data_IF_619643035837
#
_entry.id   IF_619643035837
#
_cell.length_a   1.000
_cell.length_b   1.000
_cell.length_c   1.000
_cell.angle_alpha   90.00
_cell.angle_beta   90.00
_cell.angle_gamma   90.00
#
_symmetry.space_group_name_H-M   'P 1'
#
loop_
_entity.id
_entity.type
_entity.pdbx_description
1 polymer ?
#
# COMPACT_ATOMS: atom_id res chain seq x y z
N UNK A 1 -6.01 18.28 10.86
CA UNK A 1 -5.49 17.00 11.77
C UNK A 1 -4.90 15.40 10.45
N UNK A 2 -4.02 14.84 10.85
CA UNK A 2 -3.77 14.06 9.85
C UNK A 2 -3.70 12.65 9.93
N UNK A 3 -3.78 11.72 9.31
CA UNK A 3 -3.85 10.36 9.94
C UNK A 3 -2.93 9.20 8.90
N UNK A 4 -2.60 8.27 9.62
CA UNK A 4 -2.04 6.79 8.56
C UNK A 4 -3.25 6.15 8.80
N UNK A 5 -4.05 5.18 7.43
CA UNK A 5 -4.48 4.32 7.07
C UNK A 5 -3.87 3.02 6.51
N UNK A 6 -4.32 1.76 7.19
CA UNK A 6 -4.36 0.49 6.75
C UNK A 6 -5.46 -0.63 6.70
N UNK A 7 -5.44 -1.44 6.35
CA UNK A 7 -6.27 -2.61 6.25
C UNK A 7 -5.67 -3.77 6.09
N UNK A 8 -6.61 -4.34 7.46
CA UNK A 8 -6.76 -5.69 7.45
C UNK A 8 -7.91 -6.52 7.45
N UNK A 9 -8.26 -7.55 6.06
CA UNK A 9 -9.62 -7.89 5.37
C UNK A 9 -8.87 -9.59 5.44
N UNK A 10 -10.01 -10.72 6.22
CA UNK A 10 -9.94 -11.75 6.31
C UNK A 10 -7.81 -12.39 7.41
N UNK A 11 -7.66 -13.88 6.26
CA UNK A 11 -6.20 -14.25 7.43
C UNK A 11 -5.03 -13.71 6.71
N UNK A 12 -5.22 -13.17 5.05
CA UNK A 12 -3.88 -12.89 4.70
C UNK A 12 -2.81 -12.44 5.49
N UNK A 13 -2.96 -11.39 6.12
CA UNK A 13 -2.34 -10.62 7.55
C UNK A 13 -2.81 -10.97 8.34
N UNK A 14 -2.20 -11.13 9.45
CA UNK A 14 -2.66 -11.42 10.83
C UNK A 14 -2.51 -10.05 11.44
N UNK A 15 -2.81 -9.77 12.95
CA UNK A 15 -2.61 -8.64 13.59
C UNK A 15 -1.32 -8.01 14.22
N UNK A 16 -0.24 -8.85 13.38
CA UNK A 16 0.95 -8.70 13.99
C UNK A 16 1.83 -7.70 12.72
N UNK A 17 1.35 -7.80 11.23
CA UNK A 17 1.64 -6.92 10.21
C UNK A 17 0.98 -5.30 10.80
N UNK A 18 -0.36 -5.45 11.35
CA UNK A 18 -0.71 -3.91 11.78
C UNK A 18 0.41 -3.29 12.87
N UNK A 19 0.20 -4.40 13.86
CA UNK A 19 1.28 -3.57 14.70
C UNK A 19 2.47 -3.32 14.62
N UNK A 20 3.37 -4.14 13.90
CA UNK A 20 4.27 -4.13 13.30
C UNK A 20 4.68 -2.02 12.57
N UNK A 21 3.60 -2.36 11.60
CA UNK A 21 3.37 -0.76 11.21
C UNK A 21 2.81 0.40 11.63
N UNK A 22 2.65 -0.26 12.62
CA UNK A 22 2.15 1.10 13.68
C UNK A 22 2.97 1.50 14.82
N UNK A 23 3.79 0.09 15.32
CA UNK A 23 5.37 0.62 15.90
C UNK A 23 6.28 1.60 15.25
N UNK A 24 6.12 0.84 13.43
CA UNK A 24 7.52 1.93 12.93
C UNK A 24 7.08 3.16 12.97
N UNK A 25 6.05 3.37 12.30
CA UNK A 25 5.54 4.58 12.31
C UNK A 25 5.34 5.87 13.48
N UNK A 26 5.01 4.72 14.58
CA UNK A 26 5.08 5.64 15.66
C UNK A 26 6.74 5.67 16.79
N UNK A 27 7.80 5.06 15.54
CA UNK A 27 9.30 6.10 15.74
C UNK A 27 9.46 7.57 15.41
N UNK A 28 8.47 8.14 14.49
CA UNK A 28 8.70 9.09 13.44
C UNK A 28 7.55 9.91 13.56
N UNK A 29 5.95 9.48 14.68
CA UNK A 29 4.98 10.85 14.83
C UNK A 29 4.31 10.12 15.95
N UNK A 30 3.44 10.61 16.17
CA UNK A 30 1.75 10.46 17.40
C UNK A 30 1.22 10.49 16.51
N UNK A 31 0.75 11.31 15.16
CA UNK A 31 -0.41 11.08 14.03
C UNK A 31 -1.15 9.79 14.34
N UNK A 32 -2.87 9.94 14.22
CA UNK A 32 -3.62 8.72 14.66
C UNK A 32 -3.65 7.98 13.56
N UNK A 33 -3.42 6.69 13.95
CA UNK A 33 -3.16 5.58 13.09
C UNK A 33 -4.36 4.72 13.33
N UNK A 34 -4.93 4.36 11.93
CA UNK A 34 -6.49 3.79 11.51
C UNK A 34 -6.14 2.50 11.29
N UNK A 35 -6.68 1.45 11.64
CA UNK A 35 -6.93 0.37 10.81
C UNK A 35 -8.39 -0.19 10.40
N UNK A 36 -8.37 -0.17 9.10
CA UNK A 36 -9.59 -0.73 9.09
C UNK A 36 -9.58 -2.33 8.55
N UNK A 37 -10.78 -3.05 9.54
CA UNK A 37 -10.70 -4.53 9.66
C UNK A 37 -12.03 -5.17 9.99
N UNK A 38 -12.13 -6.62 9.31
CA UNK A 38 -13.10 -7.08 9.40
C UNK A 38 -13.32 -8.00 10.82
N UNK A 39 -12.14 -8.31 11.33
CA UNK A 39 -11.42 -8.33 12.69
C UNK A 39 -9.95 -7.72 13.62
N UNK A 40 -10.58 -6.95 14.77
CA UNK A 40 -9.91 -6.24 15.44
C UNK A 40 -8.82 -7.07 16.62
N UNK A 41 -9.20 -8.51 16.55
CA UNK A 41 -8.54 -9.48 17.55
C UNK A 41 -7.02 -9.15 17.19
N UNK A 42 -6.27 -8.74 18.67
CA UNK A 42 -4.89 -8.99 18.75
C UNK A 42 -4.21 -7.89 17.87
N UNK A 43 -5.09 -6.77 17.56
CA UNK A 43 -4.57 -5.25 17.36
C UNK A 43 -4.52 -4.70 18.36
N UNK A 44 -3.25 -3.41 18.54
CA UNK A 44 -2.94 -3.00 19.86
C UNK A 44 -4.20 -1.96 19.80
N UNK A 45 -4.54 -1.64 21.44
CA UNK A 45 -5.37 -1.04 21.56
C UNK A 45 -5.09 0.41 21.55
N UNK A 46 -4.19 1.33 20.89
CA UNK A 46 -3.85 2.26 20.62
C UNK A 46 -3.38 2.39 19.50
N UNK A 47 -4.31 1.35 18.26
CA UNK A 47 -4.64 1.71 17.15
C UNK A 47 -5.81 2.16 16.94
N UNK A 48 -6.77 2.74 16.46
CA UNK A 48 -8.01 3.06 16.26
C UNK A 48 -8.82 1.97 15.34
N UNK A 49 -9.49 1.47 15.50
CA UNK A 49 -9.92 0.37 14.69
C UNK A 49 -11.21 0.64 14.43
N UNK A 50 -11.78 0.96 12.93
CA UNK A 50 -13.39 0.70 12.26
C UNK A 50 -13.17 -0.59 11.36
N UNK A 51 -14.89 -0.99 11.63
CA UNK A 51 -15.05 -2.14 11.00
C UNK A 51 -15.29 -1.88 9.40
N UNK A 52 -15.11 -2.94 8.57
CA UNK A 52 -15.30 -2.99 7.15
C UNK A 52 -15.52 -4.01 6.22
N UNK A 53 -16.81 -4.01 5.85
CA UNK A 53 -16.97 -5.38 5.58
C UNK A 53 -16.19 -6.28 4.15
N UNK A 54 -16.43 -7.51 4.53
CA UNK A 54 -15.73 -8.05 2.99
C UNK A 54 -17.04 -8.71 2.23
N UNK A 55 -16.69 -9.10 0.62
CA UNK A 55 -17.45 -9.83 -0.18
C UNK A 55 -16.42 -10.54 -0.81
N UNK A 56 -16.44 -11.64 0.23
CA UNK A 56 -15.80 -12.96 -0.22
C UNK A 56 -16.67 -13.78 -0.88
N UNK A 57 -17.94 -13.81 -1.03
CA UNK A 57 -18.74 -14.62 -2.14
C UNK A 57 -19.03 -13.59 -3.53
N UNK A 58 -18.43 -12.67 -3.72
CA UNK A 58 -18.77 -12.00 -5.08
C UNK A 58 -16.91 -12.16 -5.50
N UNK A 59 -17.37 -13.00 -7.25
CA UNK A 59 -15.95 -13.02 -7.95
C UNK A 59 -15.54 -12.11 -8.22
N UNK A 60 -13.75 -12.07 -8.48
CA UNK A 60 -13.28 -11.12 -8.93
C UNK A 60 -12.74 -9.97 -7.52
N UNK A 61 -14.00 -10.19 -6.07
CA UNK A 61 -13.48 -9.38 -5.34
C UNK A 61 -12.32 -9.84 -4.55
N UNK A 62 -11.62 -9.43 -3.69
CA UNK A 62 -10.54 -9.55 -3.06
C UNK A 62 -9.93 -8.33 -2.27
N UNK A 63 -9.36 -8.50 -0.70
CA UNK A 63 -9.09 -7.41 0.16
C UNK A 63 -8.86 -5.53 -0.01
N UNK A 64 -7.79 -5.84 -1.01
CA UNK A 64 -7.23 -4.55 -1.73
C UNK A 64 -8.44 -4.06 -1.95
N UNK A 65 -9.87 -4.03 -2.82
CA UNK A 65 -10.72 -3.52 -3.12
C UNK A 65 -11.57 -2.77 -2.55
N UNK A 66 -11.43 -2.78 -0.85
CA UNK A 66 -11.79 -2.01 0.44
C UNK A 66 -11.41 -0.59 0.61
N UNK A 67 -10.06 -0.73 -0.20
CA UNK A 67 -9.23 0.33 -0.26
C UNK A 67 -10.15 1.62 -0.86
N UNK A 68 -10.47 1.78 -2.21
CA UNK A 68 -11.90 2.50 -2.32
C UNK A 68 -12.80 2.28 -2.01
N UNK A 69 -13.44 1.51 -1.21
CA UNK A 69 -14.64 1.66 0.05
C UNK A 69 -14.02 2.47 1.36
N UNK A 70 -12.80 2.47 1.48
CA UNK A 70 -12.30 2.77 2.71
C UNK A 70 -12.04 4.55 2.23
N UNK A 71 -11.60 5.17 1.20
CA UNK A 71 -12.04 6.55 0.85
C UNK A 71 -13.19 7.02 0.73
N UNK A 72 -14.21 6.52 1.12
CA UNK A 72 -15.71 6.69 1.40
C UNK A 72 -15.89 7.52 2.68
N UNK A 73 -15.22 6.67 3.83
CA UNK A 73 -15.64 6.82 4.93
C UNK A 73 -15.34 7.49 5.49
N UNK A 74 -16.81 8.21 6.51
CA UNK A 74 -16.88 9.23 7.22
C UNK A 74 -16.06 9.24 8.33
N UNK A 75 -15.34 8.29 8.90
CA UNK A 75 -14.54 8.33 9.97
C UNK A 75 -13.25 8.96 9.40
N UNK A 76 -12.91 9.18 7.99
CA UNK A 76 -11.74 10.02 7.44
C UNK A 76 -11.99 11.86 7.58
N UNK A 77 -12.87 11.75 7.13
CA UNK A 77 -13.72 13.56 7.14
C UNK A 77 -13.12 14.70 7.98
N UNK A 78 -12.88 13.72 9.40
CA UNK A 78 -12.16 14.81 10.59
C UNK A 78 -10.51 15.22 10.49
N UNK A 79 -10.26 14.49 9.08
CA UNK A 79 -8.85 14.82 8.65
C UNK A 79 -8.03 15.53 7.58
N UNK A 80 -7.14 16.01 7.76
CA UNK A 80 -6.97 17.21 6.17
C UNK A 80 -6.25 16.20 5.37
N UNK A 81 -5.16 15.53 5.60
CA UNK A 81 -4.60 15.36 4.97
C UNK A 81 -4.49 13.13 5.81
N UNK A 82 -4.60 12.63 5.03
CA UNK A 82 -4.95 10.79 4.83
C UNK A 82 -3.79 10.15 4.30
N UNK A 83 -3.09 9.24 4.76
CA UNK A 83 -2.03 8.28 4.04
C UNK A 83 -2.01 6.88 4.51
N UNK A 84 -2.32 6.45 3.24
CA UNK A 84 -2.50 5.23 2.95
C UNK A 84 -1.18 4.15 3.17
N UNK A 85 -0.88 3.22 3.97
CA UNK A 85 -0.21 2.17 3.66
C UNK A 85 -0.94 0.63 3.88
N UNK A 86 -0.44 0.07 2.79
CA UNK A 86 -0.40 -1.37 2.75
C UNK A 86 -0.20 -2.03 4.08
N UNK A 87 -0.13 -3.12 3.99
CA UNK A 87 0.57 -4.03 5.40
C UNK A 87 1.80 -4.63 5.17
N UNK A 88 2.60 -5.17 3.98
CA UNK A 88 2.98 -5.63 2.97
C UNK A 88 4.44 -4.90 3.02
N UNK A 89 4.53 -4.17 3.82
CA UNK A 89 5.37 -3.11 3.54
C UNK A 89 6.86 -3.28 5.15
N UNK A 90 7.91 -2.53 4.42
CA UNK A 90 8.86 -2.64 5.49
C UNK A 90 9.58 -0.97 5.89
N UNK A 91 9.20 -0.74 6.55
CA UNK A 91 10.13 1.25 7.20
C UNK A 91 10.89 1.07 7.55
N UNK A 92 12.23 0.98 6.82
CA UNK A 92 13.60 0.57 6.94
C UNK A 92 14.72 1.99 7.06
N UNK A 93 13.60 3.53 7.20
CA UNK A 93 14.47 4.72 7.40
C UNK A 93 13.35 5.24 7.98
N UNK A 94 13.92 6.69 8.14
CA UNK A 94 13.03 7.82 8.66
C UNK A 94 12.24 8.56 7.53
N UNK A 95 10.71 7.99 7.94
CA UNK A 95 9.48 8.49 7.00
C UNK A 95 9.21 9.75 6.89
N UNK A 96 9.75 10.56 7.65
CA UNK A 96 9.25 12.00 7.86
C UNK A 96 8.93 12.92 6.80
N UNK A 97 9.77 12.54 6.05
CA UNK A 97 9.28 12.86 4.34
C UNK A 97 8.15 12.68 3.86
N UNK A 98 7.69 11.57 4.18
CA UNK A 98 6.44 10.88 3.75
C UNK A 98 5.00 11.81 4.25
N UNK A 99 5.74 11.55 5.79
CA UNK A 99 4.43 11.94 6.44
C UNK A 99 4.24 13.53 6.22
N UNK A 100 5.12 14.54 6.23
CA UNK A 100 5.09 15.88 5.99
C UNK A 100 4.97 16.17 4.37
N UNK A 101 4.74 15.49 3.50
CA UNK A 101 4.60 15.53 2.31
C UNK A 101 3.31 16.19 2.12
N UNK A 102 3.05 16.99 0.91
CA UNK A 102 1.82 17.80 0.66
C UNK A 102 1.60 17.80 -0.49
N UNK A 103 0.36 17.17 -1.05
CA UNK A 103 -0.30 16.97 -2.08
C UNK A 103 -1.82 17.03 -2.01
N UNK A 104 -2.39 17.13 -3.27
CA UNK A 104 -3.97 16.80 -3.00
C UNK A 104 -4.05 15.11 -3.22
N UNK A 105 -3.42 14.76 -3.87
CA UNK A 105 -3.22 13.15 -4.01
C UNK A 105 -1.95 12.95 -4.70
N UNK A 106 -1.27 11.75 -4.14
CA UNK A 106 -0.11 11.39 -4.46
C UNK A 106 0.04 9.60 -4.20
N UNK A 107 1.16 9.00 -5.22
CA UNK A 107 1.44 7.48 -5.49
C UNK A 107 2.22 7.29 -5.58
N UNK A 108 2.89 5.92 -5.44
CA UNK A 108 4.09 5.42 -5.67
C UNK A 108 4.39 5.29 -7.33
N UNK A 109 5.66 5.67 -7.83
CA UNK A 109 6.07 5.50 -9.04
C UNK A 109 6.47 4.27 -9.25
N UNK A 110 5.97 3.28 -9.77
CA UNK A 110 6.60 2.06 -10.60
C UNK A 110 7.18 2.15 -11.70
N UNK A 111 7.17 3.30 -12.41
CA UNK A 111 7.59 3.03 -14.01
C UNK A 111 8.67 3.64 -13.98
N UNK A 112 9.82 3.42 -13.00
CA UNK A 112 11.13 3.97 -12.85
C UNK A 112 11.95 2.54 -12.56
N UNK A 113 11.50 1.54 -12.09
CA UNK A 113 11.47 0.08 -12.21
C UNK A 113 10.91 -0.70 -12.95
N UNK A 114 9.62 -0.39 -13.73
CA UNK A 114 9.47 -1.33 -14.75
C UNK A 114 10.01 -1.00 -15.83
N UNK A 115 10.36 0.09 -16.40
CA UNK A 115 11.16 1.02 -17.66
C UNK A 115 9.90 0.88 -18.77
N UNK A 116 10.53 1.62 -19.92
CA UNK A 116 10.19 2.20 -20.91
C UNK A 116 9.16 0.85 -21.83
N UNK A 117 9.85 -0.74 -21.86
CA UNK A 117 9.51 -1.63 -22.87
C UNK A 117 7.95 -1.98 -22.15
N UNK A 118 8.40 -2.45 -20.87
CA UNK A 118 7.40 -2.74 -20.19
C UNK A 118 5.89 -1.87 -20.54
N UNK A 119 5.73 -0.42 -20.25
CA UNK A 119 4.71 0.79 -20.47
C UNK A 119 3.93 0.65 -21.73
N UNK A 120 5.33 0.73 -22.70
CA UNK A 120 4.46 0.44 -24.74
C UNK A 120 4.06 -0.98 -24.60
N UNK A 121 4.48 -1.82 -23.99
CA UNK A 121 3.67 -3.51 -24.07
C UNK A 121 2.21 -3.62 -23.52
N UNK A 122 2.36 -2.68 -22.27
CA UNK A 122 0.62 -3.15 -21.39
C UNK A 122 0.30 -1.93 -21.32
N UNK A 123 0.14 -1.07 -21.86
CA UNK A 123 -0.74 0.55 -21.74
C UNK A 123 -2.15 0.51 -20.67
N UNK A 124 -2.80 -0.80 -20.89
CA UNK A 124 -3.73 -1.10 -19.86
C UNK A 124 -3.03 -1.54 -18.39
N UNK A 125 -2.18 -1.52 -17.89
CA UNK A 125 -1.46 -2.02 -16.72
C UNK A 125 -0.53 -0.81 -16.10
N UNK A 126 -1.20 -0.33 -15.06
CA UNK A 126 -1.15 1.12 -13.86
C UNK A 126 0.46 0.71 -13.91
N UNK A 127 1.56 1.86 -13.98
CA UNK A 127 2.66 1.99 -13.86
C UNK A 127 2.71 2.58 -12.51
N UNK A 128 1.83 2.83 -11.85
CA UNK A 128 2.57 2.76 -10.47
C UNK A 128 1.71 1.34 -9.67
N UNK A 129 2.03 1.99 -8.26
CA UNK A 129 1.28 1.22 -7.03
C UNK A 129 0.24 1.93 -5.70
N UNK A 130 -0.42 1.26 -5.54
CA UNK A 130 -1.24 2.10 -4.00
C UNK A 130 -0.87 1.43 -3.11
N UNK A 131 0.67 0.81 -2.69
CA UNK A 131 0.91 0.61 -1.61
C UNK A 131 1.07 1.92 -0.69
N UNK A 132 1.60 3.16 -0.59
CA UNK A 132 1.41 4.71 -0.27
C UNK A 132 0.79 5.15 -1.14
N UNK A 133 -0.58 5.85 0.08
CA UNK A 133 -1.43 6.99 -1.00
C UNK A 133 -1.39 8.16 -0.32
N UNK A 134 -0.68 8.87 -0.56
CA UNK A 134 -1.14 10.25 0.27
C UNK A 134 -2.11 10.90 -0.42
N UNK A 135 -3.00 11.64 0.26
CA UNK A 135 -4.69 12.09 -0.03
C UNK A 135 -5.54 12.90 0.97
N UNK A 136 -5.81 14.37 0.52
CA UNK A 136 -6.68 15.37 0.96
C UNK A 136 -8.04 14.34 1.25
N UNK A 137 -8.65 14.15 -0.35
CA UNK A 137 -9.61 13.61 -0.78
C UNK A 137 -10.07 12.91 -1.94
N UNK A 138 -10.63 11.63 -1.78
CA UNK A 138 -10.65 10.91 -2.93
C UNK A 138 -12.42 10.14 -2.28
N UNK A 139 -13.65 10.82 -2.11
CA UNK A 139 -14.78 10.53 -2.48
C UNK A 139 -14.74 10.73 -3.86
N UNK A 140 -14.13 11.21 -5.14
CA UNK A 140 -14.47 11.14 -6.50
C UNK A 140 -14.07 9.03 -6.83
N UNK A 141 -13.15 8.87 -6.22
CA UNK A 141 -12.93 7.33 -6.70
C UNK A 141 -13.75 6.38 -5.67
N UNK A 142 -14.32 6.97 -4.64
CA UNK A 142 -14.61 6.18 -3.68
C UNK A 142 -16.81 5.91 -4.54
N UNK A 143 -16.91 7.26 -5.30
CA UNK A 143 -18.15 7.22 -6.04
C UNK A 143 -18.42 6.83 -7.34
N UNK A 144 -17.33 6.90 -7.84
CA UNK A 144 -16.91 6.16 -8.89
C UNK A 144 -16.66 4.58 -8.96
N UNK A 145 -16.22 4.09 -7.79
CA UNK A 145 -16.25 2.95 -7.85
C UNK A 145 -17.38 2.20 -6.94
N UNK A 146 -18.12 2.77 -6.11
CA UNK A 146 -19.43 2.71 -5.37
C UNK A 146 -20.63 1.81 -6.61
N UNK A 147 -20.60 2.68 -7.67
CA UNK A 147 -21.90 2.54 -8.49
C UNK A 147 -21.86 1.48 -8.93
N UNK A 148 -20.75 0.88 -9.62
CA UNK A 148 -21.13 -0.40 -10.27
C UNK A 148 -19.81 -1.39 -9.73
N UNK A 149 -19.59 -1.53 -8.16
CA UNK A 149 -18.39 -2.25 -7.81
C UNK A 149 -18.32 -3.65 -8.21
N UNK A 150 -19.56 -4.38 -8.18
CA UNK A 150 -19.33 -6.08 -8.36
C UNK A 150 -19.41 -6.23 -9.85
N UNK A 151 -19.50 -5.24 -10.85
CA UNK A 151 -18.61 -5.49 -12.20
C UNK A 151 -17.17 -4.97 -12.18
N UNK A 152 -17.04 -3.96 -11.85
CA UNK A 152 -15.40 -3.62 -10.88
C UNK A 152 -14.36 -4.48 -10.64
N UNK A 153 -14.77 -5.10 -9.58
CA UNK A 153 -13.92 -5.89 -9.16
C UNK A 153 -13.81 -7.39 -10.15
N UNK A 154 -14.94 -7.53 -11.28
CA UNK A 154 -14.50 -8.52 -12.15
C UNK A 154 -14.23 -8.19 -13.55
N UNK A 155 -14.23 -6.66 -13.48
CA UNK A 155 -13.55 -6.33 -14.65
C UNK A 155 -11.71 -6.08 -14.91
N UNK A 156 -11.71 -5.25 -13.58
CA UNK A 156 -10.11 -4.76 -13.41
C UNK A 156 -9.50 -6.40 -12.66
N UNK A 157 -8.21 -5.85 -13.01
CA UNK A 157 -6.95 -6.74 -12.52
C UNK A 157 -6.58 -5.88 -10.95
N UNK A 158 -7.52 -5.99 -9.98
CA UNK A 158 -7.47 -5.02 -8.99
C UNK A 158 -7.81 -3.04 -9.13
N UNK A 159 -7.69 -2.73 -7.69
CA UNK A 159 -7.70 -1.27 -7.42
C UNK A 159 -6.82 -0.46 -8.48
N UNK A 160 -5.23 -0.30 -8.46
CA UNK A 160 -4.32 -0.03 -9.25
C UNK A 160 -4.75 0.13 -10.79
N UNK A 161 -5.14 -0.86 -11.41
CA UNK A 161 -5.78 -1.17 -12.51
C UNK A 161 -7.16 -0.41 -12.81
N UNK A 162 -8.18 -0.35 -12.19
CA UNK A 162 -9.73 0.41 -12.00
C UNK A 162 -8.92 2.38 -12.29
N UNK A 163 -8.28 2.18 -11.14
CA UNK A 163 -7.93 3.72 -11.06
C UNK A 163 -7.28 3.94 -12.49
N UNK A 164 -5.99 3.45 -12.94
CA UNK A 164 -5.70 3.84 -14.26
C UNK A 164 -6.28 4.07 -15.79
N UNK A 165 -7.12 2.69 -15.79
CA UNK A 165 -8.18 2.46 -17.10
C UNK A 165 -9.40 3.92 -17.25
N UNK A 166 -9.90 3.86 -15.45
CA UNK A 166 -10.83 5.04 -15.63
C UNK A 166 -9.92 6.43 -16.04
N UNK A 167 -8.55 6.22 -15.90
CA UNK A 167 -7.83 8.23 -16.23
C UNK A 167 -7.92 9.23 -15.23
N UNK A 168 -8.16 8.50 -13.88
CA UNK A 168 -7.57 9.12 -12.36
C UNK A 168 -6.47 9.74 -12.97
N UNK A 169 -5.69 10.93 -12.14
CA UNK A 169 -4.41 11.44 -12.60
C UNK A 169 -4.02 12.49 -10.92
N UNK A 170 -3.49 10.91 -10.42
CA UNK A 170 -2.33 11.80 -9.20
C UNK A 170 -1.12 11.70 -9.46
N UNK A 171 -0.44 12.52 -8.24
CA UNK A 171 1.30 13.19 -8.70
C UNK A 171 1.46 11.88 -8.46
N UNK A 172 2.96 11.85 -8.57
CA UNK A 172 4.07 10.58 -8.54
C UNK A 172 4.53 11.07 -7.25
N UNK A 173 4.73 10.33 -6.12
CA UNK A 173 5.56 10.10 -4.98
C UNK A 173 7.14 10.21 -5.39
N UNK A 174 7.91 10.44 -4.76
CA UNK A 174 9.48 10.95 -4.77
C UNK A 174 9.85 9.13 -4.80
N UNK A 175 11.27 9.17 -4.94
CA UNK A 175 11.90 7.56 -4.81
C UNK A 175 12.48 7.17 -3.62
N UNK A 176 11.10 7.23 -2.63
CA UNK A 176 11.06 6.50 -1.28
C UNK A 176 10.91 5.09 -0.99
N UNK A 177 10.52 4.14 -2.30
CA UNK A 177 9.61 3.42 -2.33
C UNK A 177 10.61 2.66 -3.84
N UNK A 178 11.02 1.37 -2.90
CA UNK A 178 11.34 -0.15 -3.78
C UNK A 178 10.43 -1.60 -3.68
N UNK A 179 10.81 -2.24 -4.83
CA UNK A 179 9.77 -3.35 -4.65
C UNK A 179 11.47 -4.68 -4.26
N UNK A 180 10.77 -5.55 -3.30
CA UNK A 180 11.38 -6.80 -2.79
C UNK A 180 12.48 -7.25 -3.79
N UNK A 181 11.26 -7.62 -4.55
CA UNK A 181 11.30 -9.06 -5.74
C UNK A 181 11.51 -7.98 -7.01
N UNK A 182 11.09 -7.02 -7.48
CA UNK A 182 11.26 -6.36 -8.83
C UNK A 182 12.32 -5.46 -8.62
N UNK A 183 13.08 -4.75 -7.55
CA UNK A 183 14.39 -4.09 -7.50
C UNK A 183 13.45 -2.72 -7.39
N UNK A 184 14.57 -2.04 -8.01
CA UNK A 184 14.46 -0.26 -7.99
C UNK A 184 15.12 0.32 -9.64
N UNK A 185 14.95 -0.77 -10.51
CA UNK A 185 15.98 -0.56 -11.61
C UNK A 185 15.35 -1.72 -12.35
N UNK A 186 15.05 -0.84 -14.00
CA UNK A 186 14.28 -2.11 -14.81
C UNK A 186 15.24 -3.20 -15.04
N UNK A 187 16.65 -3.05 -14.97
CA UNK A 187 17.55 -4.54 -15.09
C UNK A 187 17.28 -5.03 -14.16
N UNK A 188 16.79 -5.05 -12.94
CA UNK A 188 16.87 -5.83 -11.83
C UNK A 188 15.86 -6.77 -12.43
N UNK A 189 15.09 -6.85 -12.79
CA UNK A 189 13.67 -7.32 -12.80
C UNK A 189 12.91 -7.62 -14.49
N UNK A 190 12.50 -6.45 -14.73
CA UNK A 190 11.48 -6.33 -16.19
C UNK A 190 12.72 -7.12 -17.41
N UNK A 191 14.01 -6.27 -17.21
CA UNK A 191 14.92 -6.19 -18.20
C UNK A 191 15.85 -7.58 -17.98
N UNK A 192 16.16 -8.39 -17.26
CA UNK A 192 16.25 -9.55 -16.54
C UNK A 192 16.10 -10.46 -16.48
N UNK A 193 14.75 -10.95 -17.86
CA UNK A 193 14.19 -12.43 -17.54
C UNK A 193 13.22 -12.59 -16.69
N UNK A 194 12.90 -11.64 -15.43
CA UNK A 194 11.79 -11.43 -14.55
C UNK A 194 12.52 -12.17 -13.54
N UNK A 195 14.08 -12.17 -13.49
CA UNK A 195 14.47 -12.78 -11.92
C UNK A 195 14.50 -11.86 -10.93
N UNK A 196 13.79 -12.48 -9.69
CA UNK A 196 13.37 -11.42 -8.63
C UNK A 196 14.71 -10.93 -8.02
N UNK A 197 15.06 -10.05 -7.34
CA UNK A 197 16.37 -9.46 -7.18
C UNK A 197 16.37 -9.36 -5.62
N UNK A 198 15.58 -9.76 -4.83
CA UNK A 198 15.68 -10.16 -3.21
C UNK A 198 16.43 -9.34 -2.70
N UNK A 199 17.07 -7.84 -2.66
CA UNK A 199 18.06 -7.49 -1.85
C UNK A 199 17.67 -6.10 -0.89
N UNK A 200 18.24 -5.95 0.42
CA UNK A 200 18.04 -5.05 1.13
C UNK A 200 18.47 -3.60 -0.31
N UNK A 201 17.72 -2.07 -0.13
CA UNK A 201 18.91 -1.39 -0.30
C UNK A 201 18.55 0.05 0.75
N UNK A 202 19.97 0.30 1.20
CA UNK A 202 19.10 1.46 2.23
C UNK A 202 19.16 2.85 1.57
N UNK A 203 19.64 3.09 0.94
CA UNK A 203 19.02 4.02 0.37
C UNK A 203 17.74 4.84 0.43
N UNK A 204 16.72 3.64 0.14
CA UNK A 204 15.36 4.14 -0.08
C UNK A 204 14.58 4.27 1.63
N UNK A 205 13.56 4.77 1.74
CA UNK A 205 12.77 4.64 3.14
C UNK A 205 11.75 3.48 3.45
N UNK A 206 11.13 2.91 2.32
CA UNK A 206 10.61 1.65 2.39
C UNK A 206 10.45 0.95 1.59
N UNK A 207 10.48 -1.12 1.65
CA UNK A 207 11.01 -1.64 0.79
C UNK A 207 9.35 -2.22 0.81
N UNK A 208 8.84 -2.54 -0.57
CA UNK A 208 7.93 -3.07 -0.66
C UNK A 208 7.90 -4.56 -0.56
N UNK A 209 6.58 -4.97 -0.14
CA UNK A 209 6.58 -6.76 -0.02
C UNK A 209 5.26 -7.15 -1.06
N UNK A 210 4.70 -6.77 -2.14
CA UNK A 210 3.54 -6.48 -2.59
C UNK A 210 3.80 -7.75 -3.39
N UNK A 211 4.65 -8.62 -3.62
CA UNK A 211 4.78 -10.15 -3.72
C UNK A 211 5.59 -10.72 -3.34
N UNK A 212 5.25 -11.80 -3.42
CA UNK A 212 6.13 -13.17 -2.30
C UNK A 212 7.22 -13.11 -2.68
N UNK A 213 8.36 -13.17 -1.64
CA UNK A 213 8.18 -13.66 -0.31
C UNK A 213 7.34 -12.64 0.50
N UNK A 214 6.46 -13.31 1.27
CA UNK A 214 6.51 -12.05 2.46
C UNK A 214 7.05 -12.09 3.25
N UNK A 215 7.65 -10.89 3.60
CA UNK A 215 8.59 -10.70 4.88
C UNK A 215 8.38 -11.49 6.31
N UNK A 216 6.98 -11.75 6.58
CA UNK A 216 7.33 -12.95 7.47
C UNK A 216 8.10 -14.37 7.32
N UNK A 217 8.20 -14.86 5.67
CA UNK A 217 8.77 -15.82 5.47
C UNK A 217 10.22 -15.65 5.24
N UNK A 218 10.43 -14.66 5.49
CA UNK A 218 12.18 -14.78 5.11
C UNK A 218 12.85 -15.05 6.90
N UNK A 219 13.94 -15.55 6.42
CA UNK A 219 14.99 -16.34 7.04
C UNK A 219 15.47 -15.09 8.69
N UNK A 220 15.32 -15.61 9.72
CA UNK A 220 15.30 -14.67 10.85
C UNK A 220 16.54 -14.10 10.96
N UNK A 221 17.82 -14.26 10.11
CA UNK A 221 18.75 -13.77 9.59
C UNK A 221 19.09 -12.19 8.92
N UNK A 222 17.95 -12.55 8.10
CA UNK A 222 17.39 -11.50 6.81
C UNK A 222 17.39 -10.25 7.24
N UNK A 223 18.08 -8.65 7.19
CA UNK A 223 17.73 -7.62 7.49
C UNK A 223 16.68 -6.98 7.82
N UNK A 224 15.99 -7.10 6.91
CA UNK A 224 14.72 -6.58 6.57
C UNK A 224 13.39 -7.17 7.52
N UNK A 225 13.71 -8.71 7.83
CA UNK A 225 12.84 -9.10 8.64
C UNK A 225 12.90 -8.90 9.73
N UNK A 226 14.48 -8.75 10.67
CA UNK A 226 15.20 -8.18 11.81
C UNK A 226 14.40 -6.57 11.82
N UNK A 227 14.35 -5.58 10.86
CA UNK A 227 14.08 -4.40 11.17
C UNK A 227 12.47 -4.90 11.40
N UNK A 228 11.73 -5.00 10.42
CA UNK A 228 10.31 -5.28 10.31
C UNK A 228 10.16 -5.67 11.83
N UNK A 229 10.62 -6.71 12.74
CA UNK A 229 10.21 -7.03 13.85
C UNK A 229 10.94 -6.26 15.33
N UNK A 230 11.25 -4.97 14.74
CA UNK A 230 12.10 -3.80 15.52
C UNK A 230 13.21 -4.84 16.93
N UNK A 231 13.88 -5.81 15.67
CA UNK A 231 14.94 -6.54 16.49
C UNK A 231 16.60 -6.59 15.80
N UNK A 232 16.27 -4.63 15.32
CA UNK A 232 17.15 -4.31 15.30
C UNK A 232 18.11 -2.91 16.22
#
# INVERSE_FOLDING_TARGET
MDCVTCLKIGNLYSAEYVNNLHKSIKKYSDIDFICFTDDSEGIYNDVITYDIESHWDVEGWWPAWSKLEMYGRNELEKYDKKIFFDLDIVIQNDITPILEYETDWAIIDTSLWKGQKFKKEHPEQATWNSSCTIYKDLTDVYVSYIVDWDYHVKMYRGCDNFLWVNGFKPDYLPSWFYSYREGWHPSHYWENQWTPQFKYNPDFLICLFHQKPDVHELESSNILKKIWNDSV
#
